data_IF_199119187415
#
_entry.id   IF_199119187415
#
_cell.length_a   1.000
_cell.length_b   1.000
_cell.length_c   1.000
_cell.angle_alpha   90.00
_cell.angle_beta   90.00
_cell.angle_gamma   90.00
#
_symmetry.space_group_name_H-M   'P 1'
#
loop_
_entity.id
_entity.type
_entity.pdbx_description
1 polymer ?
#
# COMPACT_ATOMS: atom_id res chain seq x y z
N UNK A 1 3.95 16.00 -1.47
CA UNK A 1 4.38 14.94 -1.95
C UNK A 1 4.42 13.67 -1.72
N UNK A 2 3.84 12.71 -1.55
CA UNK A 2 3.87 11.52 -0.83
C UNK A 2 5.32 10.77 -1.38
N UNK A 3 6.28 9.93 -0.91
CA UNK A 3 7.33 10.11 -1.59
C UNK A 3 7.10 8.51 -1.61
N UNK A 4 6.94 7.53 -2.32
CA UNK A 4 7.05 6.21 -2.41
C UNK A 4 8.36 5.51 -2.50
N UNK A 5 9.03 5.56 -1.18
CA UNK A 5 10.35 4.98 -1.35
C UNK A 5 10.39 3.24 -1.88
N UNK A 6 11.23 3.01 -3.06
CA UNK A 6 11.52 2.09 -3.41
C UNK A 6 12.32 1.52 -3.51
N UNK A 7 12.95 0.87 -2.96
CA UNK A 7 14.17 -0.55 -2.70
C UNK A 7 13.87 -1.64 -3.21
N UNK A 8 14.82 -1.22 -4.17
CA UNK A 8 14.99 -2.51 -5.40
C UNK A 8 14.07 -2.47 -6.46
N UNK A 9 13.22 -1.34 -6.67
CA UNK A 9 11.78 -1.27 -7.17
C UNK A 9 10.73 -1.70 -6.82
N UNK A 10 10.70 -1.86 -5.54
CA UNK A 10 9.55 -2.50 -4.85
C UNK A 10 9.35 -1.08 -3.65
N UNK A 11 8.13 -0.47 -3.21
CA UNK A 11 7.61 0.00 -2.47
C UNK A 11 7.45 -1.06 -1.11
N UNK A 12 7.11 -0.46 -0.17
CA UNK A 12 6.93 -1.28 1.27
C UNK A 12 6.25 -0.33 2.06
N UNK A 13 5.84 -0.92 2.76
CA UNK A 13 5.22 -0.69 4.11
C UNK A 13 5.88 -0.83 5.28
N UNK A 14 6.45 0.02 6.35
CA UNK A 14 7.00 -0.23 7.69
C UNK A 14 6.07 -0.31 8.48
N UNK A 15 6.77 -1.37 9.85
CA UNK A 15 5.59 -1.34 11.16
C UNK A 15 5.93 -0.33 11.63
N UNK A 16 5.17 0.48 13.02
CA UNK A 16 5.80 1.91 13.23
C UNK A 16 6.31 1.73 14.48
N UNK A 17 6.47 0.13 15.15
CA UNK A 17 6.95 0.11 16.69
C UNK A 17 8.09 -0.89 16.16
N UNK A 18 8.63 -1.26 14.77
CA UNK A 18 9.81 -2.48 15.07
C UNK A 18 10.08 -2.23 13.13
N UNK A 19 11.32 -3.00 12.63
CA UNK A 19 11.75 -2.98 11.57
C UNK A 19 11.05 -3.61 10.46
N UNK A 20 9.80 -3.96 10.64
CA UNK A 20 9.29 -5.25 9.65
C UNK A 20 8.57 -4.65 9.27
N UNK A 21 8.81 -5.13 7.49
CA UNK A 21 8.32 -4.16 6.39
C UNK A 21 7.65 -5.49 5.75
N UNK A 22 6.65 -4.88 5.02
CA UNK A 22 6.03 -6.00 4.09
C UNK A 22 6.12 -5.06 2.37
N UNK A 23 6.30 -5.43 1.52
CA UNK A 23 5.74 -5.02 0.20
C UNK A 23 4.20 -4.55 -0.26
N UNK A 24 4.30 -3.42 -1.04
CA UNK A 24 3.14 -3.05 -1.03
C UNK A 24 2.55 -4.01 -2.31
N UNK A 25 0.97 -4.14 -2.01
CA UNK A 25 0.94 -5.22 -3.07
C UNK A 25 0.74 -4.48 -4.81
N UNK A 26 0.49 -5.57 -5.76
CA UNK A 26 0.48 -4.95 -7.21
C UNK A 26 -0.97 -5.18 -7.79
N UNK A 27 -1.22 -4.35 -8.51
CA UNK A 27 -2.65 -4.74 -8.83
C UNK A 27 -2.41 -3.87 -10.38
N UNK A 28 -2.87 -4.08 -11.24
CA UNK A 28 -2.87 -3.55 -12.71
C UNK A 28 -1.79 -3.18 -13.43
N UNK A 29 -0.62 -3.98 -13.03
CA UNK A 29 1.06 -4.36 -13.65
C UNK A 29 1.66 -3.18 -12.34
N UNK A 30 1.41 -2.39 -11.57
CA UNK A 30 2.02 -1.25 -10.77
C UNK A 30 1.60 -1.67 -8.78
N UNK A 31 2.40 -1.23 -8.29
CA UNK A 31 2.07 -1.25 -6.84
C UNK A 31 1.13 -0.08 -6.65
N UNK A 32 -0.04 -1.00 -5.70
CA UNK A 32 -0.65 0.15 -5.28
C UNK A 32 -0.67 1.31 -4.62
N UNK A 33 -1.49 2.24 -4.22
CA UNK A 33 -0.85 3.48 -3.17
C UNK A 33 -1.90 3.70 -2.43
N UNK A 34 -1.49 3.78 -1.09
CA UNK A 34 -2.27 4.24 -0.02
C UNK A 34 -2.49 5.61 0.24
N UNK A 35 -3.85 5.59 0.54
CA UNK A 35 -4.85 6.53 0.42
C UNK A 35 -5.68 6.29 1.90
N UNK A 36 -5.33 7.20 3.00
CA UNK A 36 -5.65 6.72 4.48
C UNK A 36 -4.77 5.52 4.63
N UNK A 37 -6.12 4.83 5.20
CA UNK A 37 -5.94 3.57 6.06
C UNK A 37 -6.04 2.29 4.39
N UNK A 38 -5.81 2.56 3.56
CA UNK A 38 -6.70 2.20 2.71
C UNK A 38 -5.03 1.85 0.96
N UNK A 39 -4.90 0.44 0.99
CA UNK A 39 -4.42 0.02 -0.26
C UNK A 39 -5.45 0.44 -1.64
N UNK A 40 -4.97 1.27 -2.44
CA UNK A 40 -5.81 1.75 -3.67
C UNK A 40 -5.20 1.22 -4.88
N UNK A 41 -6.13 1.42 -5.85
CA UNK A 41 -5.46 0.96 -7.11
C UNK A 41 -4.57 2.48 -8.00
N UNK A 42 -3.32 2.34 -8.43
CA UNK A 42 -2.45 3.36 -8.30
C UNK A 42 -3.56 4.39 -9.90
N UNK A 43 -4.29 3.16 -10.74
CA UNK A 43 -4.78 3.94 -11.47
C UNK A 43 -6.58 4.83 -11.11
N UNK A 44 -6.81 4.52 -10.01
CA UNK A 44 -8.24 4.68 -9.39
C UNK A 44 -8.80 3.94 -9.71
N UNK A 45 -10.23 3.94 -9.28
CA UNK A 45 -11.70 2.98 -9.42
C UNK A 45 -12.04 2.90 -10.88
N UNK A 46 -12.16 1.78 -11.58
CA UNK A 46 -12.24 1.99 -12.87
C UNK A 46 -13.13 0.28 -13.24
N UNK A 47 -14.15 0.51 -13.90
CA UNK A 47 -14.54 -1.54 -14.66
C UNK A 47 -13.73 -2.05 -15.57
N UNK A 48 -13.13 -2.92 -15.87
CA UNK A 48 -14.45 -4.58 -14.38
C UNK A 48 -13.63 -4.34 -13.30
N UNK A 49 -12.06 -4.31 -13.37
CA UNK A 49 -11.32 -4.45 -12.30
C UNK A 49 -11.03 -4.11 -11.13
N UNK A 50 -11.06 -2.18 -10.76
CA UNK A 50 -11.13 -1.92 -9.77
C UNK A 50 -12.20 -0.98 -9.36
N UNK A 51 -13.15 -1.83 -9.06
CA UNK A 51 -14.52 -0.96 -7.85
C UNK A 51 -14.05 -0.45 -6.76
N UNK A 52 -14.74 -0.01 -6.07
CA UNK A 52 -14.68 0.13 -4.43
C UNK A 52 -14.36 -1.23 -3.94
N UNK A 53 -15.21 -2.70 -4.16
CA UNK A 53 -14.96 -4.01 -3.16
C UNK A 53 -13.32 -3.96 -3.67
N UNK A 54 -12.34 -3.50 -4.63
CA UNK A 54 -10.99 -3.50 -4.75
C UNK A 54 -10.21 -3.19 -3.63
N UNK A 55 -10.61 -1.86 -2.86
CA UNK A 55 -10.05 -1.42 -1.58
C UNK A 55 -9.60 -2.43 -0.79
N UNK A 56 -8.40 -2.31 -0.66
CA UNK A 56 -7.95 -3.19 0.78
C UNK A 56 -6.73 -2.08 1.93
N UNK A 57 -7.68 -2.70 3.18
CA UNK A 57 -7.10 -1.95 4.56
C UNK A 57 -5.55 -2.47 4.22
N UNK A 58 -5.14 -1.61 5.39
CA UNK A 58 -3.13 -1.47 5.46
C UNK A 58 -3.63 -2.66 6.51
N UNK A 59 -2.68 -3.48 6.43
CA UNK A 59 -2.64 -4.95 7.59
C UNK A 59 -1.85 -3.90 9.08
N UNK A 60 -2.29 -4.96 9.80
CA UNK A 60 -2.32 -4.45 11.68
C UNK A 60 -1.06 -5.19 11.55
N UNK A 61 0.04 -4.55 12.50
CA UNK A 61 1.09 -5.00 13.13
C UNK A 61 1.36 -4.26 14.09
N UNK A 62 1.83 -5.24 15.38
CA UNK A 62 1.38 -4.50 17.09
C UNK A 62 0.39 -3.71 17.23
N UNK A 63 -1.09 -4.31 16.53
CA UNK A 63 -2.19 -3.20 17.61
C UNK A 63 -2.28 -2.05 16.12
N UNK A 64 -1.36 -2.05 15.87
CA UNK A 64 -1.36 -0.24 14.62
C UNK A 64 -1.07 -0.98 13.15
N UNK A 65 -2.20 0.11 12.43
CA UNK A 65 -1.79 -0.32 10.93
C UNK A 65 -0.39 0.05 10.45
N UNK A 66 0.30 -0.21 9.76
CA UNK A 66 1.28 -0.48 9.10
C UNK A 66 1.82 0.96 7.86
N UNK A 67 2.14 1.46 7.73
CA UNK A 67 2.37 2.83 7.22
C UNK A 67 3.87 2.98 6.34
N UNK A 68 3.76 3.52 5.38
CA UNK A 68 4.76 3.63 3.39
C UNK A 68 6.36 3.28 4.97
N UNK A 69 6.91 2.68 4.31
CA UNK A 69 8.54 2.83 4.81
C UNK A 69 8.97 4.41 3.98
N UNK A 70 9.54 5.11 5.26
CA UNK A 70 10.35 6.47 5.33
C UNK A 70 11.95 6.09 4.75
#
# INVERSE_FOLDING_TARGET
MEIQLEKDGKSYIKCVDCDYELIIPKHCGRPMKIVGNNFVCWKGEHNPCCTSASIQELPFHHDEPMKLAE
#
